data_IF_717352827704
#
_entry.id   IF_717352827704
#
_cell.length_a   1.000
_cell.length_b   1.000
_cell.length_c   1.000
_cell.angle_alpha   90.00
_cell.angle_beta   90.00
_cell.angle_gamma   90.00
#
_symmetry.space_group_name_H-M   'P 1'
#
loop_
_entity.id
_entity.type
_entity.pdbx_description
1 polymer ?
#
# COMPACT_ATOMS: atom_id res chain seq x y z
N UNK A 1 -25.52 8.65 24.26
CA UNK A 1 -24.57 9.70 23.93
C UNK A 1 -23.48 9.29 24.28
N UNK A 2 -22.43 9.63 25.62
CA UNK A 2 -21.19 9.30 25.90
C UNK A 2 -20.44 7.73 25.21
N UNK A 3 -21.18 7.05 24.99
CA UNK A 3 -20.57 5.44 25.02
C UNK A 3 -20.45 5.14 23.43
N UNK A 4 -21.66 6.03 22.94
CA UNK A 4 -21.36 5.87 21.07
C UNK A 4 -20.24 6.99 20.67
N UNK A 5 -19.93 8.36 21.50
CA UNK A 5 -18.30 8.77 21.31
C UNK A 5 -17.03 8.29 21.55
N UNK A 6 -17.06 7.68 22.62
CA UNK A 6 -16.02 6.65 23.05
C UNK A 6 -15.59 5.08 21.78
N UNK A 7 -16.93 4.83 21.57
CA UNK A 7 -16.39 3.75 20.47
C UNK A 7 -15.95 4.62 19.69
N UNK A 8 -16.82 5.37 18.60
CA UNK A 8 -16.20 6.75 17.87
C UNK A 8 -14.68 6.68 17.53
N UNK A 9 -14.29 7.21 19.07
CA UNK A 9 -12.70 7.40 19.07
C UNK A 9 -11.94 6.43 19.36
N UNK A 10 -12.69 5.18 19.84
CA UNK A 10 -11.54 3.99 19.87
C UNK A 10 -11.39 3.22 18.49
N UNK A 11 -12.50 3.71 17.31
CA UNK A 11 -12.06 3.05 16.35
C UNK A 11 -11.43 4.07 15.61
N UNK A 12 -11.76 5.10 15.58
CA UNK A 12 -10.65 5.89 14.54
C UNK A 12 -9.31 5.85 15.50
N UNK A 13 -8.66 5.98 16.07
CA UNK A 13 -7.67 5.45 16.54
C UNK A 13 -7.08 4.36 15.90
N UNK A 14 -7.71 2.79 16.04
CA UNK A 14 -7.03 2.28 15.52
C UNK A 14 -6.99 1.97 13.86
N UNK A 15 -8.26 2.64 13.17
CA UNK A 15 -8.36 2.93 11.93
C UNK A 15 -7.16 3.95 11.68
N UNK A 16 -6.59 4.75 12.31
CA UNK A 16 -5.27 5.51 11.60
C UNK A 16 -4.14 4.75 12.04
N UNK A 17 -4.24 4.03 12.95
CA UNK A 17 -2.80 2.99 13.30
C UNK A 17 -3.21 2.12 12.16
N UNK A 18 -4.12 1.17 11.71
CA UNK A 18 -4.11 0.73 10.47
C UNK A 18 -3.22 1.26 9.28
N UNK A 19 -3.94 2.56 8.77
CA UNK A 19 -3.44 3.38 7.86
C UNK A 19 -2.07 3.72 7.69
N UNK A 20 -1.43 3.87 8.95
CA UNK A 20 -0.29 4.13 9.24
C UNK A 20 1.01 3.09 8.87
N UNK A 21 0.30 1.62 9.37
CA UNK A 21 1.03 0.67 9.21
C UNK A 21 1.03 0.12 7.87
N UNK A 22 0.17 0.61 7.54
CA UNK A 22 0.09 0.08 5.68
C UNK A 22 1.02 1.19 5.14
N UNK A 23 1.02 2.07 5.30
CA UNK A 23 1.74 3.64 4.85
C UNK A 23 3.03 3.20 5.09
N UNK A 24 3.33 2.88 6.00
CA UNK A 24 5.18 2.07 6.02
C UNK A 24 5.19 0.70 5.45
N UNK A 25 4.03 -0.01 5.16
CA UNK A 25 4.48 -0.99 4.11
C UNK A 25 4.77 -0.56 2.75
N UNK A 26 3.37 0.02 2.21
CA UNK A 26 3.83 0.60 0.46
C UNK A 26 5.73 1.89 0.74
N UNK A 27 5.39 2.34 1.98
CA UNK A 27 7.07 2.82 1.87
C UNK A 27 8.12 1.53 1.61
N UNK A 28 8.25 0.55 1.88
CA UNK A 28 9.36 -0.79 2.33
C UNK A 28 9.23 -1.11 0.68
N UNK A 29 7.70 -1.50 0.22
CA UNK A 29 7.71 -2.00 -1.27
C UNK A 29 8.54 -0.78 -1.81
N UNK A 30 8.36 -0.14 -1.82
CA UNK A 30 8.59 1.23 -2.77
C UNK A 30 10.01 1.01 -2.93
N UNK A 31 10.89 1.03 -1.41
CA UNK A 31 12.03 1.08 -1.29
C UNK A 31 12.92 0.16 -2.45
N UNK A 32 12.19 -1.48 -2.17
CA UNK A 32 13.15 -2.24 -2.32
C UNK A 32 12.80 -2.11 -4.03
N UNK A 33 11.67 -2.03 -4.24
CA UNK A 33 11.19 -2.10 -6.08
C UNK A 33 12.58 -1.00 -6.82
N UNK A 34 12.43 0.30 -5.61
CA UNK A 34 13.87 1.30 -5.77
C UNK A 34 14.99 0.76 -6.11
N UNK A 35 15.30 0.13 -5.24
CA UNK A 35 16.65 -0.59 -4.86
C UNK A 35 16.92 -1.68 -5.96
N UNK A 36 16.06 -2.58 -6.60
CA UNK A 36 16.08 -3.50 -7.37
C UNK A 36 16.49 -2.77 -8.71
N UNK A 37 15.93 -1.72 -9.24
CA UNK A 37 15.66 -0.85 -10.37
C UNK A 37 17.14 -0.31 -10.36
N UNK A 38 18.12 0.39 -9.04
CA UNK A 38 19.43 0.65 -9.33
C UNK A 38 20.49 0.03 -9.28
N UNK A 39 20.38 -1.48 -8.93
CA UNK A 39 21.42 -2.42 -9.03
C UNK A 39 21.51 -2.93 -10.20
N UNK A 40 20.36 -2.90 -11.36
CA UNK A 40 20.34 -3.87 -12.36
C UNK A 40 20.11 -5.25 -11.88
N UNK A 41 19.82 -5.72 -10.96
CA UNK A 41 19.75 -6.95 -10.43
C UNK A 41 18.60 -6.89 -11.03
N UNK A 42 18.74 -8.05 -11.85
CA UNK A 42 17.44 -9.04 -12.73
C UNK A 42 16.60 -9.12 -11.98
N UNK A 43 14.92 -9.27 -11.89
CA UNK A 43 13.82 -9.71 -11.29
C UNK A 43 14.46 -10.82 -11.51
N UNK A 44 14.78 -12.18 -10.03
CA UNK A 44 14.93 -13.10 -9.91
C UNK A 44 13.17 -13.46 -10.08
N UNK A 45 13.26 -14.64 -10.30
CA UNK A 45 11.45 -15.31 -11.11
C UNK A 45 10.86 -15.21 -9.62
N UNK A 46 11.34 -15.81 -8.42
CA UNK A 46 11.14 -15.58 -7.01
C UNK A 46 10.56 -14.63 -6.86
N UNK A 47 11.90 -13.78 -6.34
CA UNK A 47 11.47 -12.64 -6.11
C UNK A 47 10.55 -11.79 -6.57
N UNK A 48 10.44 -11.30 -7.86
CA UNK A 48 8.95 -10.92 -8.58
C UNK A 48 8.14 -11.32 -8.30
N UNK A 49 8.00 -12.73 -8.41
CA UNK A 49 6.53 -13.85 -7.95
C UNK A 49 5.62 -13.16 -6.28
N UNK A 50 7.28 -12.84 -5.78
CA UNK A 50 7.15 -12.47 -4.30
C UNK A 50 6.47 -11.05 -4.14
N UNK A 51 6.94 -10.53 -4.83
CA UNK A 51 6.85 -8.96 -4.99
C UNK A 51 5.43 -8.51 -5.89
N UNK A 52 5.27 -8.80 -6.98
CA UNK A 52 3.56 -9.11 -7.16
C UNK A 52 2.82 -9.76 -6.28
N UNK A 53 2.80 -10.73 -5.56
CA UNK A 53 2.17 -11.40 -4.44
C UNK A 53 1.79 -9.94 -3.19
N UNK A 54 2.80 -9.97 -3.06
CA UNK A 54 2.81 -8.30 -2.16
C UNK A 54 2.28 -6.96 -2.05
N UNK A 55 2.65 -7.26 -3.56
CA UNK A 55 1.59 -5.45 -4.17
C UNK A 55 0.49 -5.86 -3.93
N UNK A 56 -0.29 -7.21 -4.82
CA UNK A 56 -1.21 -7.54 -4.61
C UNK A 56 -2.29 -7.78 -3.28
N UNK A 57 -1.11 -8.14 -2.60
CA UNK A 57 -2.14 -8.37 -1.31
C UNK A 57 -2.31 -6.93 -0.31
N UNK A 58 -1.15 -5.95 -0.50
CA UNK A 58 -1.60 -4.60 -0.02
C UNK A 58 -2.49 -3.72 -0.45
N UNK A 59 -2.22 -4.02 -2.22
CA UNK A 59 -3.69 -3.02 -2.64
C UNK A 59 -4.80 -4.12 -1.87
N UNK A 60 -5.35 -5.45 -1.85
CA UNK A 60 -6.31 -6.00 -1.10
C UNK A 60 -6.71 -4.92 -0.09
N UNK A 61 -5.78 -5.11 1.25
CA UNK A 61 -5.84 -4.05 2.38
C UNK A 61 -6.23 -2.92 2.04
N UNK A 62 -5.85 -1.99 0.89
CA UNK A 62 -5.80 -0.89 1.01
C UNK A 62 -7.06 -0.62 0.23
N UNK A 63 -7.84 -1.57 -0.53
CA UNK A 63 -8.91 -1.34 -1.24
C UNK A 63 -10.07 -1.58 -0.31
N UNK A 64 -10.06 -2.39 0.76
CA UNK A 64 -10.84 -3.14 1.79
C UNK A 64 -11.36 -1.99 2.91
N UNK A 65 -10.30 -0.88 3.04
CA UNK A 65 -10.72 -0.27 3.82
C UNK A 65 -12.29 0.68 3.81
N UNK A 66 -12.75 0.96 4.72
CA UNK A 66 -14.19 1.62 4.73
C UNK A 66 -13.87 2.83 5.16
N UNK A 67 -14.87 3.60 4.25
CA UNK A 67 -14.89 5.43 4.66
C UNK A 67 -15.80 5.40 5.71
N UNK A 68 -16.07 5.29 6.63
CA UNK A 68 -17.61 5.66 7.65
C UNK A 68 -17.60 7.80 7.53
N UNK A 69 -18.71 7.84 7.68
CA UNK A 69 -19.80 9.20 7.41
C UNK A 69 -18.54 10.07 8.27
N UNK A 70 -18.08 9.72 9.52
CA UNK A 70 -17.64 10.42 10.53
C UNK A 70 -16.10 10.65 10.40
N UNK A 71 -15.56 9.89 9.72
CA UNK A 71 -14.18 9.89 9.06
C UNK A 71 -13.71 11.21 8.73
N UNK A 72 -12.59 11.52 9.08
CA UNK A 72 -12.22 13.34 8.85
C UNK A 72 -11.74 13.17 6.85
N UNK A 73 -11.73 14.16 6.34
CA UNK A 73 -11.36 14.68 5.08
C UNK A 73 -10.01 14.17 5.14
N UNK A 74 -9.02 14.51 6.33
CA UNK A 74 -7.76 14.20 5.96
C UNK A 74 -7.38 12.63 5.66
N UNK A 75 -8.03 11.53 6.94
CA UNK A 75 -8.34 10.67 6.64
C UNK A 75 -8.71 10.00 5.57
N UNK A 76 -9.35 10.47 4.83
CA UNK A 76 -9.84 9.96 3.49
C UNK A 76 -9.03 10.37 2.54
N UNK A 77 -8.56 11.60 2.41
CA UNK A 77 -7.26 11.75 1.47
C UNK A 77 -6.16 10.94 1.75
N UNK A 78 -5.96 10.70 3.04
CA UNK A 78 -4.81 9.64 3.42
C UNK A 78 -4.92 8.20 2.20
N UNK A 79 -6.14 7.52 2.82
CA UNK A 79 -6.58 6.26 2.02
C UNK A 79 -6.52 6.88 0.17
N UNK A 80 -7.07 7.93 0.00
CA UNK A 80 -6.92 8.01 -1.32
C UNK A 80 -5.54 7.88 -2.15
N UNK A 81 -4.21 8.90 -1.25
CA UNK A 81 -3.06 8.84 -1.92
C UNK A 81 -2.66 7.04 -1.31
N UNK A 82 -2.61 6.61 -0.63
CA UNK A 82 -2.37 5.15 -0.40
C UNK A 82 -2.47 4.29 -1.34
N UNK A 83 -4.04 4.79 -2.33
CA UNK A 83 -4.97 3.89 -3.40
C UNK A 83 -4.04 4.26 -4.55
N UNK A 84 -3.72 5.57 -4.92
CA UNK A 84 -2.90 5.99 -5.76
C UNK A 84 -1.37 5.30 -6.14
N UNK A 85 -0.63 5.78 -4.75
CA UNK A 85 0.55 5.27 -4.23
C UNK A 85 1.30 3.34 -5.19
N UNK A 86 -0.10 2.81 -4.25
CA UNK A 86 -0.18 1.49 -4.72
C UNK A 86 -0.12 0.87 -6.00
N UNK A 87 -0.76 1.88 -6.99
CA UNK A 87 -0.85 1.36 -8.35
C UNK A 87 0.16 2.06 -8.99
N UNK A 88 0.62 3.41 -8.29
CA UNK A 88 1.91 3.56 -8.89
C UNK A 88 3.05 2.79 -8.94
N UNK A 89 3.04 2.38 -7.56
CA UNK A 89 4.40 0.65 -7.07
C UNK A 89 4.16 0.11 -8.48
N UNK A 90 2.63 -0.63 -8.61
CA UNK A 90 2.37 -1.37 -9.83
C UNK A 90 2.88 -1.36 -11.12
N UNK A 91 2.44 -0.17 -11.66
CA UNK A 91 3.16 0.43 -12.65
C UNK A 91 4.49 0.00 -12.91
N UNK A 92 5.17 0.50 -12.01
CA UNK A 92 7.10 1.02 -11.95
C UNK A 92 7.36 -0.94 -11.86
N UNK A 93 6.79 -1.98 -10.91
CA UNK A 93 6.95 -3.17 -11.21
C UNK A 93 6.69 -4.04 -12.39
N UNK A 94 5.81 -3.71 -12.46
CA UNK A 94 5.26 -3.92 -14.29
C UNK A 94 6.05 -3.64 -14.98
N UNK A 95 7.19 -2.52 -15.41
CA UNK A 95 7.99 -1.78 -16.50
C UNK A 95 8.99 -2.37 -16.36
N UNK A 96 9.84 -2.81 -14.62
CA UNK A 96 11.02 -3.63 -14.45
C UNK A 96 10.73 -4.96 -15.12
N UNK A 97 9.97 -5.71 -14.36
CA UNK A 97 9.40 -7.25 -14.70
C UNK A 97 9.18 -7.78 -16.30
N UNK A 98 9.11 -6.44 -17.08
CA UNK A 98 8.72 -6.21 -18.63
C UNK A 98 10.19 -6.56 -19.23
N UNK A 99 11.08 -5.75 -18.72
CA UNK A 99 12.80 -5.29 -19.01
C UNK A 99 13.07 -6.66 -18.94
N UNK A 100 13.11 -7.66 -18.05
CA UNK A 100 13.55 -8.81 -17.56
C UNK A 100 13.10 -9.80 -18.53
N UNK A 101 11.97 -9.88 -18.57
CA UNK A 101 11.51 -11.09 -19.51
C UNK A 101 11.49 -11.23 -21.06
N UNK A 102 12.34 -10.24 -21.67
CA UNK A 102 13.01 -10.55 -22.79
C UNK A 102 14.08 -11.05 -23.30
N UNK A 103 14.95 -11.99 -22.50
CA UNK A 103 15.97 -13.21 -23.32
C UNK A 103 14.81 -14.06 -23.95
#
# INVERSE_FOLDING_TARGET
>A
MKRQKEMVESFLLAHREFMSNLNDSIDIIERDIQEAADFDKECTGEWCTTMETSIDELAKFIYSISEPRWLSEEDSQTIRNMRHRIHDIYARFRGINARTGKE
#
